data_IF_086963880825
#
_entry.id   IF_086963880825
#
_cell.length_a   1.000
_cell.length_b   1.000
_cell.length_c   1.000
_cell.angle_alpha   90.00
_cell.angle_beta   90.00
_cell.angle_gamma   90.00
#
_symmetry.space_group_name_H-M   'P 1'
#
loop_
_entity.id
_entity.type
_entity.pdbx_description
1 polymer ?
#
# COMPACT_ATOMS: atom_id res chain seq x y z
N UNK A 1 4.12 5.39 -18.51
CA UNK A 1 6.24 5.12 -18.27
C UNK A 1 6.38 4.24 -17.54
N UNK A 2 7.75 3.36 -17.66
CA UNK A 2 8.14 2.58 -17.08
C UNK A 2 8.44 2.92 -15.69
N UNK A 3 7.67 2.75 -13.96
CA UNK A 3 7.90 3.07 -12.99
C UNK A 3 9.28 2.46 -12.68
N UNK A 4 10.41 3.16 -11.88
CA UNK A 4 11.90 2.84 -11.59
C UNK A 4 11.40 2.55 -9.85
N UNK A 5 10.59 1.52 -9.83
CA UNK A 5 9.95 0.50 -9.11
C UNK A 5 10.61 0.24 -7.15
N UNK A 6 12.34 0.35 -7.29
CA UNK A 6 12.56 0.45 -6.12
C UNK A 6 12.78 2.07 -5.50
N UNK A 7 12.51 3.25 -6.53
CA UNK A 7 12.43 4.52 -6.13
C UNK A 7 10.95 4.80 -5.81
N UNK A 8 9.87 4.09 -6.12
CA UNK A 8 8.56 4.36 -5.73
C UNK A 8 8.80 3.84 -4.39
N UNK A 9 9.14 2.46 -3.49
CA UNK A 9 9.10 1.59 -2.94
C UNK A 9 9.63 2.16 -1.51
N UNK A 10 10.82 3.26 -1.74
CA UNK A 10 11.87 3.65 -1.43
C UNK A 10 11.23 5.07 -0.82
N UNK A 11 10.39 5.97 -1.91
CA UNK A 11 9.64 7.29 -1.58
C UNK A 11 8.55 6.98 -0.07
N UNK A 12 7.86 5.89 -0.47
CA UNK A 12 6.98 5.49 0.67
C UNK A 12 7.62 5.38 1.67
N UNK A 13 8.62 4.51 2.13
CA UNK A 13 9.32 4.68 3.20
C UNK A 13 10.11 5.58 4.09
N UNK A 14 10.39 7.06 3.43
CA UNK A 14 10.69 8.37 4.19
C UNK A 14 9.16 8.46 4.32
N UNK A 15 8.36 8.70 3.83
CA UNK A 15 6.79 9.19 4.05
C UNK A 15 6.28 8.31 5.79
N UNK A 16 6.52 7.31 6.03
CA UNK A 16 6.10 6.59 7.06
C UNK A 16 6.95 6.90 8.02
N UNK A 17 7.66 7.44 8.16
CA UNK A 17 8.62 8.05 9.08
C UNK A 17 7.76 9.47 10.09
N UNK A 18 6.84 10.12 8.79
CA UNK A 18 6.43 11.55 9.20
C UNK A 18 4.88 10.94 9.16
N UNK A 19 4.27 10.21 8.87
CA UNK A 19 2.74 9.72 8.71
C UNK A 19 2.40 9.68 9.88
N UNK A 20 2.82 9.12 10.81
CA UNK A 20 1.92 8.55 12.06
C UNK A 20 1.47 7.06 11.84
N UNK A 21 1.70 6.57 10.93
CA UNK A 21 1.34 4.81 10.24
C UNK A 21 1.97 4.19 11.38
N UNK A 22 3.14 4.34 11.72
CA UNK A 22 3.66 3.44 12.86
C UNK A 22 3.76 4.08 13.81
N UNK A 23 3.33 3.21 15.24
CA UNK A 23 3.80 3.49 16.57
C UNK A 23 4.55 2.75 17.45
N UNK A 24 5.07 2.99 18.40
CA UNK A 24 6.18 1.93 18.27
C UNK A 24 5.45 0.26 19.57
N UNK A 25 4.16 0.37 18.91
CA UNK A 25 3.55 -0.91 19.91
C UNK A 25 2.33 -0.89 18.88
N UNK A 26 2.09 -0.68 17.60
CA UNK A 26 1.56 -1.09 16.54
C UNK A 26 1.28 -0.30 15.59
N UNK A 27 0.72 -1.36 13.94
CA UNK A 27 0.87 -0.43 12.72
C UNK A 27 -0.67 -0.76 12.38
N UNK A 28 -0.69 1.08 11.79
CA UNK A 28 -2.18 1.23 11.53
C UNK A 28 -1.98 0.73 10.11
N UNK A 29 -2.97 -0.01 9.48
CA UNK A 29 -2.36 -0.69 8.28
C UNK A 29 -3.39 -0.03 7.23
N UNK A 30 -2.69 0.11 6.43
CA UNK A 30 -2.69 1.01 4.44
C UNK A 30 -2.41 0.84 3.40
N UNK A 31 -3.11 0.55 2.36
CA UNK A 31 -2.80 0.21 0.92
C UNK A 31 -2.99 1.83 0.39
N UNK A 32 -1.16 1.85 -0.38
CA UNK A 32 -1.06 2.93 -1.08
C UNK A 32 -1.27 2.00 -2.90
N UNK A 33 -2.04 2.84 -3.73
CA UNK A 33 -2.19 2.45 -5.11
C UNK A 33 -1.42 3.26 -5.21
N UNK A 34 -0.63 2.88 -6.19
CA UNK A 34 0.38 4.25 -7.21
C UNK A 34 -0.44 4.46 -8.76
N UNK A 35 -0.98 5.65 -8.75
CA UNK A 35 -2.11 5.82 -9.93
C UNK A 35 -1.50 6.61 -11.20
N UNK A 36 -1.94 6.24 -11.96
CA UNK A 36 -1.53 6.68 -13.57
C UNK A 36 -2.83 7.68 -13.79
N UNK A 37 -3.16 8.72 -13.78
CA UNK A 37 -3.92 9.15 -13.99
C UNK A 37 -3.66 9.56 -15.75
N UNK A 38 -5.15 10.44 -16.10
CA UNK A 38 -5.72 11.37 -17.40
C UNK A 38 -6.39 12.15 -16.73
N UNK A 39 -6.45 13.46 -17.45
CA UNK A 39 -7.36 14.21 -17.28
C UNK A 39 -9.04 13.34 -16.93
N UNK A 40 -9.79 12.80 -18.22
CA UNK A 40 -10.74 11.97 -17.96
C UNK A 40 -10.29 11.00 -17.08
N UNK A 41 -9.57 10.47 -16.62
CA UNK A 41 -10.02 9.08 -15.95
C UNK A 41 -9.65 9.96 -14.32
N UNK A 42 -9.12 10.96 -13.89
CA UNK A 42 -9.17 11.58 -12.91
C UNK A 42 -11.06 12.46 -12.42
N UNK A 43 -11.04 12.92 -13.22
CA UNK A 43 -12.66 13.36 -13.07
C UNK A 43 -13.47 12.17 -12.52
N UNK A 44 -13.39 10.59 -13.43
CA UNK A 44 -14.01 9.48 -13.04
C UNK A 44 -13.69 9.16 -11.71
N UNK A 45 -12.17 9.15 -11.42
CA UNK A 45 -11.82 8.76 -10.08
C UNK A 45 -12.57 9.24 -8.98
N UNK A 46 -12.50 10.41 -9.06
CA UNK A 46 -13.48 11.70 -7.82
C UNK A 46 -15.09 11.32 -7.85
N UNK A 47 -15.26 11.26 -9.21
CA UNK A 47 -16.68 11.03 -9.34
C UNK A 47 -16.62 9.80 -8.26
N UNK A 48 -16.23 8.74 -8.31
CA UNK A 48 -16.40 7.80 -7.99
C UNK A 48 -15.88 7.31 -6.78
N UNK A 49 -15.07 8.47 -5.82
CA UNK A 49 -15.04 8.54 -4.50
C UNK A 49 -16.03 9.10 -3.51
N UNK A 50 -16.36 10.49 -4.44
CA UNK A 50 -17.90 10.96 -4.17
C UNK A 50 -18.55 10.41 -4.17
N UNK A 51 -18.78 9.10 -4.91
CA UNK A 51 -20.16 7.94 -4.35
C UNK A 51 -19.96 6.94 -3.20
N UNK A 52 -18.68 7.04 -2.70
CA UNK A 52 -18.72 6.34 -1.81
C UNK A 52 -18.39 7.61 0.23
N UNK A 53 -17.41 8.60 -0.20
CA UNK A 53 -17.43 9.40 1.03
C UNK A 53 -16.36 10.79 0.10
N UNK A 54 -17.47 11.63 0.38
CA UNK A 54 -17.92 13.40 0.02
C UNK A 54 -16.28 13.95 0.68
N UNK A 55 -16.08 13.40 2.43
CA UNK A 55 -14.75 13.86 2.82
C UNK A 55 -13.87 13.67 2.28
N UNK A 56 -13.68 12.70 2.12
CA UNK A 56 -12.30 11.87 1.52
C UNK A 56 -12.23 12.35 -0.22
N UNK A 57 -13.24 12.93 -0.90
CA UNK A 57 -13.12 13.64 -2.09
C UNK A 57 -12.53 14.99 -2.05
N UNK A 58 -13.17 15.13 -0.98
CA UNK A 58 -12.65 16.84 -0.76
C UNK A 58 -11.16 16.75 -0.83
N UNK A 59 -10.59 16.22 0.61
CA UNK A 59 -9.02 15.80 0.17
C UNK A 59 -8.37 15.50 -0.71
N UNK A 60 -9.11 14.43 -1.55
CA UNK A 60 -8.10 13.55 -2.67
C UNK A 60 -7.98 14.74 -3.96
N UNK A 61 -9.04 15.62 -3.94
CA UNK A 61 -8.96 16.72 -5.23
C UNK A 61 -7.88 17.97 -5.00
N UNK A 62 -8.21 18.18 -3.76
CA UNK A 62 -7.25 19.44 -3.08
C UNK A 62 -6.16 18.49 -3.49
N UNK A 63 -5.45 17.31 -2.64
CA UNK A 63 -3.89 17.04 -2.96
C UNK A 63 -3.97 16.96 -4.55
N UNK A 64 -4.59 16.40 -5.44
CA UNK A 64 -4.32 15.95 -6.69
C UNK A 64 -4.01 17.65 -7.07
N UNK A 65 -4.47 18.38 -6.75
CA UNK A 65 -3.79 20.02 -7.52
C UNK A 65 -2.65 20.05 -7.30
N UNK A 66 -2.08 19.51 -6.89
CA UNK A 66 -0.73 19.16 -6.32
C UNK A 66 0.82 18.70 -7.32
N UNK A 67 0.13 17.74 -8.10
CA UNK A 67 0.86 17.30 -8.75
C UNK A 67 0.13 16.93 -10.15
N UNK A 68 1.20 17.16 -11.02
CA UNK A 68 1.32 16.94 -12.89
C UNK A 68 0.82 15.79 -13.30
N UNK A 69 -0.59 15.48 -13.29
CA UNK A 69 -0.93 14.30 -13.62
C UNK A 69 -0.93 13.49 -14.55
N UNK A 70 -0.35 14.24 -15.65
CA UNK A 70 0.04 13.48 -17.11
C UNK A 70 1.93 12.50 -16.87
N UNK A 71 2.80 13.47 -16.00
CA UNK A 71 3.86 12.74 -15.59
C UNK A 71 4.18 12.22 -14.18
N UNK A 72 3.10 11.97 -13.58
CA UNK A 72 3.46 11.62 -12.25
C UNK A 72 2.46 10.28 -12.19
N UNK A 73 3.46 9.14 -11.64
CA UNK A 73 2.55 8.03 -10.60
C UNK A 73 2.09 8.74 -9.35
N UNK A 74 1.23 9.27 -9.03
CA UNK A 74 0.54 9.41 -7.73
C UNK A 74 -0.09 8.35 -6.52
N UNK A 75 0.67 8.47 -5.62
CA UNK A 75 -0.13 7.08 -4.07
C UNK A 75 -1.16 7.90 -3.59
N UNK A 76 -1.90 7.16 -3.76
CA UNK A 76 -3.70 7.21 -3.16
C UNK A 76 -4.04 6.40 -2.13
N UNK A 77 -3.69 7.08 -0.64
CA UNK A 77 -3.94 5.90 0.50
C UNK A 77 -5.28 5.58 0.84
N UNK A 78 -5.52 4.51 0.83
CA UNK A 78 -6.64 3.92 1.96
C UNK A 78 -6.33 3.25 2.90
N UNK A 79 -6.83 3.60 4.27
CA UNK A 79 -7.06 2.94 5.24
C UNK A 79 -7.87 1.59 5.19
N UNK A 80 -6.97 0.54 6.07
CA UNK A 80 -7.61 -1.20 5.88
C UNK A 80 -8.05 -1.05 7.09
N UNK A 81 -8.50 0.41 7.90
CA UNK A 81 -9.56 -0.63 8.96
C UNK A 81 -10.89 -1.42 8.30
N UNK A 82 -11.11 -2.69 8.90
CA UNK A 82 -12.60 -3.16 8.28
C UNK A 82 -12.60 -3.84 9.40
N UNK A 83 -14.20 -3.64 10.06
CA UNK A 83 -14.84 -4.31 11.37
C UNK A 83 -15.60 -5.25 11.16
N UNK A 84 -15.72 -5.74 9.73
CA UNK A 84 -16.23 -6.98 9.16
C UNK A 84 -15.36 -7.60 7.82
N UNK A 85 -15.38 -9.23 7.33
CA UNK A 85 -15.36 -9.29 6.20
C UNK A 85 -16.29 -8.92 4.88
N UNK A 86 -17.63 -8.80 5.41
CA UNK A 86 -18.35 -8.15 4.50
C UNK A 86 -17.99 -6.69 4.23
N UNK A 87 -17.15 -5.69 4.85
CA UNK A 87 -16.48 -4.42 4.79
C UNK A 87 -15.26 -4.62 4.08
N UNK A 88 -14.48 -5.26 4.12
CA UNK A 88 -13.32 -5.96 3.57
C UNK A 88 -13.91 -6.40 1.85
N UNK A 89 -14.64 -7.17 1.78
CA UNK A 89 -15.10 -7.50 0.31
C UNK A 89 -15.29 -6.35 -0.45
N UNK A 90 -16.35 -5.44 0.49
CA UNK A 90 -16.88 -4.32 -0.44
C UNK A 90 -15.62 -3.33 -0.44
N UNK A 91 -14.61 -3.04 -0.22
CA UNK A 91 -13.18 -2.50 -0.11
C UNK A 91 -12.84 -2.95 -1.46
N UNK A 92 -12.89 -4.42 -1.98
CA UNK A 92 -11.95 -5.13 -2.67
C UNK A 92 -12.89 -4.83 -4.21
N UNK A 93 -14.42 -4.77 -4.25
CA UNK A 93 -15.33 -4.56 -4.61
C UNK A 93 -15.23 -3.11 -5.10
N UNK A 94 -14.98 -2.14 -4.70
CA UNK A 94 -14.28 -0.59 -4.63
C UNK A 94 -13.14 -0.62 -5.70
N UNK A 95 -11.68 -1.49 -4.73
CA UNK A 95 -10.64 -1.29 -5.48
C UNK A 95 -11.02 -1.51 -6.78
N UNK A 96 -11.39 -3.14 -7.20
CA UNK A 96 -11.62 -3.83 -8.42
C UNK A 96 -12.67 -2.18 -9.37
N UNK A 97 -13.66 -1.91 -9.02
CA UNK A 97 -13.84 -0.54 -10.12
C UNK A 97 -12.92 0.33 -9.90
N UNK A 98 -12.18 0.64 -9.47
CA UNK A 98 -11.26 1.90 -9.16
C UNK A 98 -10.19 1.65 -10.74
N UNK A 99 -9.53 0.04 -10.43
CA UNK A 99 -9.06 -0.57 -11.54
C UNK A 99 -9.57 -0.38 -13.18
N UNK A 100 -10.83 -0.30 -13.10
CA UNK A 100 -11.26 -0.19 -14.49
C UNK A 100 -11.53 1.53 -15.05
N UNK A 101 -11.27 2.43 -14.15
CA UNK A 101 -11.18 4.39 -14.15
C UNK A 101 -9.70 4.52 -14.60
N UNK A 102 -8.73 4.19 -13.82
CA UNK A 102 -7.35 4.38 -13.42
C UNK A 102 -6.47 3.39 -14.22
N UNK A 103 -5.55 3.95 -14.65
CA UNK A 103 -4.17 2.45 -14.53
C UNK A 103 -3.42 2.91 -13.93
N UNK A 104 -2.96 1.46 -12.72
CA UNK A 104 -2.43 1.20 -11.28
C UNK A 104 -1.44 -0.06 -12.18
N UNK A 105 -0.05 0.93 -12.06
CA UNK A 105 1.45 0.22 -12.31
C UNK A 105 2.05 -0.70 -10.91
N UNK A 106 1.23 -0.35 -9.88
CA UNK A 106 1.55 -1.18 -8.69
C UNK A 106 0.93 -0.56 -7.49
N UNK A 107 1.11 -1.27 -6.21
CA UNK A 107 0.46 -0.89 -4.79
C UNK A 107 1.30 -1.42 -3.83
N UNK A 108 0.97 -0.39 -2.66
CA UNK A 108 2.01 -1.25 -1.49
C UNK A 108 0.95 -1.29 -0.46
N UNK A 109 1.28 -2.00 0.87
CA UNK A 109 0.69 -2.39 2.02
C UNK A 109 1.68 -1.81 2.75
N UNK A 110 1.26 -1.59 3.92
CA UNK A 110 2.01 -1.07 5.28
C UNK A 110 1.21 -1.86 6.15
N UNK A 111 1.77 -2.75 6.78
CA UNK A 111 1.29 -3.29 7.83
C UNK A 111 2.56 -4.02 8.67
N UNK A 112 1.52 -4.66 9.64
CA UNK A 112 2.68 -5.84 10.86
C UNK A 112 2.82 -7.32 10.48
N UNK A 113 3.71 -7.55 10.35
CA UNK A 113 4.04 -9.46 9.80
C UNK A 113 4.79 -9.81 11.29
N UNK A 114 4.73 -10.97 11.21
CA UNK A 114 5.23 -11.79 12.30
C UNK A 114 6.21 -12.07 11.53
N UNK A 115 7.39 -12.94 12.47
CA UNK A 115 8.90 -13.06 11.38
C UNK A 115 8.86 -14.27 12.49
N UNK A 116 8.64 -15.18 11.68
CA UNK A 116 8.60 -16.82 12.94
C UNK A 116 9.99 -16.95 12.27
N UNK A 117 10.91 -16.36 13.39
CA UNK A 117 11.74 -17.80 13.74
C UNK A 117 11.49 -18.89 14.38
N UNK A 118 11.81 -20.16 13.67
CA UNK A 118 11.97 -21.58 14.60
C UNK A 118 12.02 -21.16 16.11
N UNK A 119 11.92 -20.75 16.89
CA UNK A 119 12.08 -20.36 18.53
C UNK A 119 10.82 -21.36 18.99
N UNK A 120 10.72 -22.65 19.72
CA UNK A 120 9.66 -22.94 20.58
C UNK A 120 9.71 -22.46 21.45
N UNK A 121 9.83 -21.57 21.91
CA UNK A 121 10.52 -20.97 23.51
C UNK A 121 10.38 -19.66 23.58
N UNK A 122 9.66 -18.68 23.03
CA UNK A 122 9.38 -17.40 23.78
C UNK A 122 7.57 -17.10 23.34
N UNK A 123 7.80 -16.31 24.11
CA UNK A 123 6.03 -15.98 24.52
C UNK A 123 5.62 -14.84 23.79
N UNK A 124 6.24 -13.86 23.37
CA UNK A 124 6.11 -12.36 22.38
C UNK A 124 6.20 -12.80 20.72
N UNK A 125 5.15 -13.54 20.68
CA UNK A 125 5.44 -12.76 18.92
C UNK A 125 5.54 -11.53 18.69
N UNK A 126 6.75 -10.91 18.74
CA UNK A 126 6.98 -9.55 18.54
C UNK A 126 7.18 -9.10 16.78
N UNK A 127 5.45 -8.67 16.72
CA UNK A 127 5.72 -8.42 15.07
C UNK A 127 5.99 -7.03 14.59
N UNK A 128 6.49 -7.18 13.23
CA UNK A 128 7.67 -6.00 12.79
C UNK A 128 6.62 -4.98 12.13
N UNK A 129 6.29 -3.92 11.97
CA UNK A 129 6.41 -2.76 10.91
C UNK A 129 6.72 -3.67 9.33
N UNK A 130 6.32 -3.03 8.57
CA UNK A 130 6.50 -3.43 7.26
C UNK A 130 6.06 -3.06 6.01
N UNK A 131 6.38 -2.64 4.58
CA UNK A 131 6.40 -1.81 3.74
C UNK A 131 6.48 -3.33 2.74
N UNK A 132 5.07 -3.76 2.14
CA UNK A 132 4.84 -5.08 1.32
C UNK A 132 4.68 -4.20 0.06
N UNK A 133 5.11 -3.93 -1.23
CA UNK A 133 4.82 -3.79 -2.46
C UNK A 133 4.84 -4.65 -3.68
N UNK A 134 3.69 -4.36 -4.90
CA UNK A 134 3.92 -5.38 -5.94
C UNK A 134 3.38 -4.39 -7.35
N UNK A 135 3.69 -4.98 -7.89
CA UNK A 135 3.79 -4.29 -9.76
C UNK A 135 2.93 -5.46 -10.21
N UNK A 136 2.30 -5.01 -11.50
CA UNK A 136 1.60 -5.55 -12.68
C UNK A 136 2.24 -6.61 -13.28
N UNK A 137 3.54 -6.54 -12.87
CA UNK A 137 4.60 -7.60 -13.43
C UNK A 137 5.21 -8.48 -12.88
N UNK A 138 4.38 -8.36 -11.49
CA UNK A 138 4.59 -9.88 -10.11
C UNK A 138 5.69 -9.14 -9.40
N UNK A 139 6.16 -8.31 -10.14
CA UNK A 139 7.53 -8.20 -8.83
C UNK A 139 7.01 -7.30 -7.71
N UNK A 140 7.72 -8.19 -6.70
CA UNK A 140 7.41 -8.19 -5.48
C UNK A 140 8.50 -7.76 -4.46
N UNK A 141 8.48 -6.72 -3.81
CA UNK A 141 9.57 -5.87 -2.91
C UNK A 141 8.80 -6.06 -1.47
N UNK A 142 9.40 -6.45 -0.20
CA UNK A 142 9.00 -6.51 0.90
C UNK A 142 10.21 -5.71 1.99
N UNK A 143 10.04 -4.69 2.46
CA UNK A 143 10.90 -3.73 3.63
C UNK A 143 10.40 -4.01 4.57
N UNK A 144 11.43 -4.66 5.67
CA UNK A 144 10.74 -4.80 7.17
C UNK A 144 11.97 -4.06 8.01
N UNK A 145 11.26 -3.52 9.16
CA UNK A 145 11.75 -2.13 9.89
C UNK A 145 11.75 -2.73 11.18
N UNK A 146 12.62 -2.29 12.09
CA UNK A 146 12.41 -1.94 13.68
C UNK A 146 11.63 -1.10 14.18
N UNK A 147 10.65 -0.93 15.31
CA UNK A 147 10.21 0.26 15.75
C UNK A 147 10.65 1.26 15.42
N UNK A 148 12.12 1.62 15.63
CA UNK A 148 12.50 2.86 15.02
C UNK A 148 12.63 3.62 14.29
N UNK A 149 11.83 2.51 12.49
CA UNK A 149 12.14 2.98 10.99
C UNK A 149 13.37 2.33 10.58
N UNK A 150 14.24 1.60 11.76
CA UNK A 150 15.75 0.97 10.54
C UNK A 150 15.17 -0.41 9.79
N UNK A 151 15.68 -0.24 8.59
CA UNK A 151 15.65 -1.30 8.10
C UNK A 151 15.81 -2.41 8.28
N UNK A 152 15.68 -4.03 8.66
CA UNK A 152 15.96 -4.77 8.30
C UNK A 152 16.33 -5.76 7.22
N UNK A 153 18.00 -5.53 6.97
CA UNK A 153 18.59 -6.33 5.65
C UNK A 153 18.09 -7.82 5.30
N UNK A 154 18.69 -8.30 6.35
CA UNK A 154 17.84 -9.85 6.32
C UNK A 154 16.26 -10.44 6.00
N UNK A 155 15.41 -9.67 6.18
CA UNK A 155 14.47 -9.76 5.90
C UNK A 155 13.34 -9.17 5.09
N UNK A 156 14.51 -8.10 4.08
CA UNK A 156 14.56 -7.07 3.24
C UNK A 156 14.62 -7.43 1.69
N UNK A 157 13.66 -6.85 0.43
CA UNK A 157 14.59 -7.23 -0.35
C UNK A 157 12.91 -7.36 -1.79
N UNK A 158 13.63 -8.15 -2.42
CA UNK A 158 12.81 -8.77 -3.82
C UNK A 158 12.37 -10.37 -3.52
N UNK A 159 11.63 -10.25 -4.15
CA UNK A 159 10.42 -11.79 -3.32
C UNK A 159 10.07 -12.29 -5.03
N UNK A 160 10.44 -13.45 -5.48
CA UNK A 160 9.28 -14.25 -6.14
C UNK A 160 7.57 -14.34 -5.50
N UNK A 161 6.57 -13.83 -6.45
CA UNK A 161 5.19 -13.79 -6.32
C UNK A 161 4.74 -15.20 -5.90
N UNK A 162 5.31 -16.16 -5.68
CA UNK A 162 5.08 -17.72 -4.80
C UNK A 162 5.51 -17.62 -3.90
N UNK A 163 6.36 -16.88 -3.24
CA UNK A 163 7.42 -16.85 -1.68
C UNK A 163 6.40 -16.86 -0.46
N UNK A 164 6.64 -18.16 -0.15
CA UNK A 164 5.72 -18.42 1.02
C UNK A 164 6.02 -17.16 1.93
N UNK A 165 7.01 -16.57 2.03
CA UNK A 165 7.34 -15.70 3.09
C UNK A 165 5.93 -14.03 3.30
N UNK A 166 5.83 -13.99 1.44
CA UNK A 166 5.24 -12.82 1.04
C UNK A 166 3.96 -13.36 0.44
N UNK A 167 3.53 -14.44 0.03
CA UNK A 167 2.01 -14.97 -0.48
C UNK A 167 0.83 -14.39 0.08
N UNK A 168 1.01 -14.40 1.85
CA UNK A 168 0.10 -13.31 2.84
C UNK A 168 -0.18 -12.18 2.90
N UNK A 169 1.00 -11.19 2.28
CA UNK A 169 0.88 -10.07 2.02
C UNK A 169 -0.01 -9.20 0.54
N UNK A 170 0.02 -10.53 -0.35
CA UNK A 170 -0.58 -9.91 -1.55
C UNK A 170 -2.14 -9.85 -1.74
N UNK A 171 -2.07 -8.83 -2.48
CA UNK A 171 -3.69 -8.63 -2.15
C UNK A 171 -4.35 -8.70 -4.05
N UNK A 172 -5.58 -9.34 -3.85
CA UNK A 172 -6.14 -9.79 -5.43
C UNK A 172 -6.25 -8.91 -6.34
N UNK A 173 -5.53 -7.82 -6.46
CA UNK A 173 -4.92 -6.59 -7.53
C UNK A 173 -4.67 -7.00 -8.54
N UNK A 174 -3.69 -8.00 -9.06
CA UNK A 174 -2.58 -8.65 -9.92
C UNK A 174 -2.73 -9.47 -10.16
#
# INVERSE_FOLDING_TARGET
>A
MSVNYPEFHKSIIGTLKDSGLIHHDHVHPMLILWVNFTEKSKDEFLKKIKEQDEDLYNELKEYLEGFDIEEESIPIDFPMDFASEEEFDSFFDFINEIQNIVYIPGYSVVSEISLSQEKEDQQDDEGFPALFSETEDNVCYLTVFDWDLNELEEYSGEFDADDENIVGLRLPIF
#
